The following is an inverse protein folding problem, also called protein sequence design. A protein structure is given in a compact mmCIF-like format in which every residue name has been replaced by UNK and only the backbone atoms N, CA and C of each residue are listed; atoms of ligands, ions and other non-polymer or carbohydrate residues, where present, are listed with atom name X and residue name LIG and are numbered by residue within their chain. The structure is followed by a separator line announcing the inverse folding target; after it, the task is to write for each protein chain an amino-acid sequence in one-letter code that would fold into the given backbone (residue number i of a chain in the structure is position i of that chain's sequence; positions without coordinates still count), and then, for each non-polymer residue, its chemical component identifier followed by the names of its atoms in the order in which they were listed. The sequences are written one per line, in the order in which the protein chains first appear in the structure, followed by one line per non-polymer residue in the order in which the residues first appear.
data_IF_051122078211
#
_entry.id   IF_051122078211
#
_cell.length_a   1.000
_cell.length_b   1.000
_cell.length_c   1.000
_cell.angle_alpha   90.00
_cell.angle_beta   90.00
_cell.angle_gamma   90.00
#
_symmetry.space_group_name_H-M   'P 1'
#
loop_
_entity.id
_entity.type
_entity.pdbx_description
1 polymer ?
#
# COMPACT_ATOMS: atom_id res chain seq x y z
N UNK A 1 -1.61 12.51 -30.09
CA UNK A 1 -0.97 12.18 -28.45
C UNK A 1 -0.71 9.79 -28.68
N UNK A 2 0.13 10.11 -29.26
CA UNK A 2 1.01 9.01 -29.59
C UNK A 2 0.96 7.90 -28.33
N UNK A 3 0.24 6.82 -28.46
CA UNK A 3 0.71 5.66 -27.48
C UNK A 3 1.56 5.00 -27.75
N UNK A 4 2.74 5.50 -27.38
CA UNK A 4 3.89 4.52 -27.24
C UNK A 4 3.56 3.51 -26.98
N UNK A 5 3.93 2.44 -28.22
CA UNK A 5 3.80 1.24 -28.13
C UNK A 5 5.14 0.46 -27.67
N UNK A 6 5.74 0.83 -26.48
CA UNK A 6 6.60 0.03 -25.29
C UNK A 6 6.23 -1.37 -25.78
N UNK A 7 6.69 -2.09 -26.68
CA UNK A 7 6.98 -3.57 -26.78
C UNK A 7 7.36 -3.85 -25.71
N UNK A 8 6.60 -3.85 -24.35
CA UNK A 8 7.30 -4.07 -22.92
C UNK A 8 6.79 -5.83 -23.02
N UNK A 9 8.23 -6.65 -22.86
CA UNK A 9 8.12 -7.96 -22.85
C UNK A 9 7.27 -8.38 -21.59
N UNK A 10 6.05 -9.32 -22.02
CA UNK A 10 5.11 -9.18 -20.71
C UNK A 10 5.59 -10.37 -20.08
N UNK A 11 6.48 -10.90 -20.43
CA UNK A 11 7.16 -11.61 -19.94
C UNK A 11 7.79 -11.76 -18.38
N UNK A 12 8.95 -10.81 -18.80
CA UNK A 12 10.22 -10.29 -17.69
C UNK A 12 8.98 -9.40 -17.34
N UNK A 13 7.94 -8.82 -17.18
CA UNK A 13 7.26 -7.25 -16.90
C UNK A 13 6.34 -8.26 -15.57
N UNK A 14 5.95 -9.62 -16.31
CA UNK A 14 5.29 -10.54 -14.98
C UNK A 14 5.93 -10.97 -14.05
N UNK A 15 7.06 -11.01 -14.55
CA UNK A 15 7.93 -11.63 -13.21
C UNK A 15 8.73 -10.57 -12.18
N UNK A 16 9.06 -9.55 -12.71
CA UNK A 16 8.99 -8.58 -12.14
C UNK A 16 7.59 -8.02 -10.93
N UNK A 17 6.20 -8.02 -11.60
CA UNK A 17 5.04 -7.81 -11.17
C UNK A 17 5.16 -9.04 -9.87
N UNK A 18 5.12 -10.19 -10.09
CA UNK A 18 5.31 -11.25 -9.08
C UNK A 18 6.24 -11.12 -8.32
N UNK A 19 7.49 -10.92 -8.24
CA UNK A 19 8.67 -10.20 -7.52
C UNK A 19 8.13 -8.83 -6.22
N UNK A 20 7.54 -7.78 -7.56
CA UNK A 20 7.24 -6.80 -6.52
C UNK A 20 5.66 -7.42 -5.50
N UNK A 21 4.92 -8.58 -5.49
CA UNK A 21 3.75 -8.32 -4.77
C UNK A 21 4.55 -9.56 -3.76
N UNK A 22 5.47 -10.38 -3.97
CA UNK A 22 6.65 -11.28 -3.02
C UNK A 22 6.92 -10.46 -2.00
N UNK A 23 7.13 -8.95 -2.40
CA UNK A 23 8.77 -8.38 -2.01
C UNK A 23 7.32 -7.40 -0.96
N UNK A 24 6.52 -7.37 -1.29
CA UNK A 24 5.42 -6.56 -0.47
C UNK A 24 4.71 -7.57 0.83
N UNK A 25 4.60 -8.71 0.21
CA UNK A 25 4.00 -9.62 1.12
C UNK A 25 5.31 -9.83 2.57
N UNK A 26 6.41 -9.51 1.97
CA UNK A 26 7.31 -9.96 3.37
C UNK A 26 7.58 -8.96 3.80
N UNK A 27 7.31 -7.50 3.32
CA UNK A 27 7.22 -6.07 4.32
C UNK A 27 6.88 -6.30 5.48
N UNK A 28 7.64 -6.41 6.97
CA UNK A 28 6.81 -6.35 8.17
C UNK A 28 7.08 -5.45 8.86
N UNK A 29 7.71 -4.15 8.19
CA UNK A 29 7.30 -2.79 8.92
C UNK A 29 6.06 -2.42 8.77
N UNK A 30 5.34 -2.02 7.64
CA UNK A 30 4.27 -1.57 7.81
C UNK A 30 3.01 -2.21 8.59
N UNK A 31 3.30 -3.32 8.75
CA UNK A 31 2.46 -4.46 9.72
C UNK A 31 2.26 -4.18 11.03
N UNK A 32 3.37 -3.58 11.16
CA UNK A 32 3.20 -3.08 12.87
C UNK A 32 2.16 -2.09 12.99
N UNK A 33 1.77 -0.84 12.69
CA UNK A 33 0.66 -0.25 12.56
C UNK A 33 -0.11 -0.26 12.37
N UNK A 34 -0.57 -1.60 11.58
CA UNK A 34 -2.20 -2.02 11.24
C UNK A 34 -2.70 -2.92 12.34
N UNK A 35 -3.88 -3.18 12.58
CA UNK A 35 -4.70 -4.30 13.43
C UNK A 35 -4.52 -5.45 12.67
N UNK A 36 -5.26 -6.59 13.60
CA UNK A 36 -4.44 -8.00 13.26
C UNK A 36 -5.72 -7.99 12.15
N UNK A 37 -6.56 -8.18 12.02
CA UNK A 37 -7.72 -8.15 10.91
C UNK A 37 -7.50 -7.25 9.42
N UNK A 38 -7.14 -6.05 9.17
CA UNK A 38 -6.72 -5.86 8.03
C UNK A 38 -5.42 -6.19 7.43
N UNK A 39 -4.15 -6.14 8.89
CA UNK A 39 -3.76 -7.08 8.09
C UNK A 39 -3.86 -8.36 7.76
N UNK A 40 -4.54 -9.56 7.81
CA UNK A 40 -4.88 -10.54 6.98
C UNK A 40 -5.67 -10.36 6.30
N UNK A 41 -6.50 -9.93 5.69
CA UNK A 41 -7.57 -9.31 4.57
C UNK A 41 -6.60 -8.77 3.50
N UNK A 42 -5.42 -7.60 4.14
CA UNK A 42 -4.36 -7.47 2.55
C UNK A 42 -3.13 -8.60 2.49
N UNK A 43 -2.95 -9.34 3.81
CA UNK A 43 -2.23 -11.17 2.99
C UNK A 43 -2.98 -11.47 1.79
N UNK A 44 -4.20 -11.63 2.34
CA UNK A 44 -5.03 -12.59 1.75
C UNK A 44 -5.01 -12.16 0.28
N UNK A 45 -5.49 -10.83 -0.51
CA UNK A 45 -5.78 -10.25 -1.24
C UNK A 45 -4.22 -10.18 -2.00
N UNK A 46 -3.49 -10.05 -1.34
CA UNK A 46 -1.92 -10.02 -1.81
C UNK A 46 -1.69 -11.82 -2.24
N UNK A 47 -1.65 -12.32 -1.37
CA UNK A 47 -1.47 -13.77 -2.45
C UNK A 47 -2.73 -14.47 -2.95
N UNK A 48 -3.93 -13.96 -2.88
CA UNK A 48 -4.96 -14.07 -4.41
C UNK A 48 -4.19 -13.49 -5.61
N UNK A 49 -4.06 -12.41 -5.87
CA UNK A 49 -2.59 -11.49 -7.10
C UNK A 49 -1.92 -12.26 -7.50
N UNK A 50 -0.95 -13.17 -6.19
CA UNK A 50 0.15 -13.60 -6.68
C UNK A 50 -0.54 -14.92 -7.51
N UNK A 51 -1.06 -15.75 -7.05
CA UNK A 51 -1.69 -16.57 -7.69
C UNK A 51 -2.66 -16.65 -8.95
N UNK A 52 -3.08 -15.58 -8.97
CA UNK A 52 -3.82 -15.44 -10.64
C UNK A 52 -2.59 -14.64 -11.27
N UNK A 53 -1.25 -14.49 -10.54
CA UNK A 53 -0.21 -14.21 -11.46
C UNK A 53 0.44 -14.76 -12.19
N UNK A 54 0.74 -15.67 -11.15
CA UNK A 54 1.34 -16.95 -11.37
C UNK A 54 0.70 -18.24 -12.28
N UNK A 55 -0.63 -17.85 -12.33
CA UNK A 55 -1.58 -18.83 -13.01
C UNK A 55 -1.78 -18.72 -14.38
N UNK A 56 -1.36 -17.56 -15.06
CA UNK A 56 -1.16 -16.57 -16.24
C UNK A 56 -2.67 -16.19 -16.56
N UNK A 57 -3.73 -16.30 -15.17
CA UNK A 57 -4.88 -15.97 -15.53
C UNK A 57 -5.09 -14.28 -15.77
N UNK A 58 -4.35 -13.80 -15.35
CA UNK A 58 -4.29 -12.19 -16.04
C UNK A 58 -3.33 -12.30 -17.35
N UNK A 59 -4.41 -11.83 -18.47
CA UNK A 59 -3.60 -11.78 -20.02
C UNK A 59 -3.32 -10.31 -19.89
N UNK A 60 -2.00 -10.57 -20.55
CA UNK A 60 -0.53 -10.28 -20.72
C UNK A 60 -0.96 -8.33 -21.36
N UNK A 61 -1.87 -8.12 -21.82
CA UNK A 61 -2.67 -7.07 -22.37
C UNK A 61 -3.44 -6.21 -20.99
N UNK A 62 -3.82 -7.09 -19.60
CA UNK A 62 -4.19 -6.30 -18.78
C UNK A 62 -3.15 -6.40 -17.00
N UNK A 63 -1.73 -7.02 -17.82
CA UNK A 63 -0.54 -7.06 -16.70
C UNK A 63 -0.73 -5.50 -16.02
N UNK A 64 -0.49 -4.52 -17.02
CA UNK A 64 0.50 -3.18 -16.91
C UNK A 64 -1.43 -2.12 -15.81
N UNK A 65 -2.79 -2.63 -16.30
CA UNK A 65 -3.56 -2.17 -15.78
C UNK A 65 -3.54 -2.55 -14.13
N UNK A 66 -3.59 -4.18 -14.17
CA UNK A 66 -3.50 -4.76 -12.83
C UNK A 66 -2.64 -4.43 -11.64
N UNK A 67 -1.11 -3.89 -12.41
CA UNK A 67 -0.07 -3.35 -11.98
C UNK A 67 -0.83 -2.42 -11.14
N UNK A 68 -1.32 -1.67 -12.13
CA UNK A 68 -1.58 0.07 -11.84
C UNK A 68 -2.66 0.33 -10.29
N UNK A 69 -3.35 -0.98 -10.73
CA UNK A 69 -4.43 -0.98 -9.85
C UNK A 69 -3.46 -1.62 -8.41
N UNK A 70 -2.89 -2.55 -8.34
CA UNK A 70 -2.10 -2.58 -7.19
C UNK A 70 -0.80 -1.21 -6.57
N UNK A 71 -0.39 -0.71 -7.54
CA UNK A 71 0.07 0.33 -7.33
C UNK A 71 -0.96 1.41 -6.22
N UNK A 72 -1.84 1.66 -6.48
CA UNK A 72 -2.88 2.77 -6.10
C UNK A 72 -3.30 1.73 -4.69
N UNK A 73 -3.52 0.63 -4.98
CA UNK A 73 -4.16 -0.06 -3.29
C UNK A 73 -2.92 -0.03 -2.50
N UNK A 74 -1.81 -0.15 -3.04
CA UNK A 74 -0.74 0.08 -1.99
C UNK A 74 -0.44 1.26 -0.94
N UNK A 75 -0.70 2.44 -2.19
CA UNK A 75 -1.00 3.67 -1.68
C UNK A 75 -1.93 4.16 -0.63
N UNK A 76 -3.00 3.33 -0.96
CA UNK A 76 -4.06 3.78 -0.03
C UNK A 76 -4.29 2.90 0.90
N UNK A 77 -3.69 2.13 1.53
CA UNK A 77 -3.43 0.87 2.24
C UNK A 77 -2.46 1.64 3.21
N UNK A 78 -1.46 2.63 2.68
CA UNK A 78 -0.13 2.85 3.75
C UNK A 78 -1.05 4.64 4.08
N UNK A 79 -1.63 4.82 3.52
CA UNK A 79 -1.99 6.54 3.62
C UNK A 79 -3.51 5.91 4.79
N UNK A 80 -4.02 4.62 4.65
CA UNK A 80 -4.77 4.37 5.81
C UNK A 80 -4.42 4.74 7.10
N UNK A 81 -3.23 4.30 7.06
CA UNK A 81 -2.44 3.86 8.67
C UNK A 81 -1.66 5.13 9.05
N UNK A 82 -1.44 5.82 7.71
CA UNK A 82 -1.21 7.38 8.50
C UNK A 82 -2.16 8.49 8.63
N UNK A 83 -3.48 8.55 8.34
CA UNK A 83 -4.36 9.04 9.03
C UNK A 83 -4.63 9.04 10.49
N UNK A 84 -4.99 7.90 11.15
CA UNK A 84 -4.57 7.77 12.10
C UNK A 84 -3.35 8.61 13.05
N UNK A 85 -2.38 8.61 12.47
CA UNK A 85 -1.18 8.76 12.92
C UNK A 85 -1.23 10.77 12.94
N UNK A 86 -2.19 11.10 12.19
CA UNK A 86 -2.09 12.63 11.67
C UNK A 86 -3.10 12.97 13.10
N UNK A 87 -4.35 12.41 13.25
CA UNK A 87 -5.07 12.67 13.57
C UNK A 87 -4.60 12.57 15.23
N UNK A 88 -4.20 11.59 15.82
CA UNK A 88 -3.09 11.51 17.05
C UNK A 88 -2.31 12.70 17.39
N UNK A 89 -1.59 13.29 16.34
CA UNK A 89 -0.42 13.58 16.33
C UNK A 89 -0.91 15.46 16.42
N UNK A 90 -2.30 15.91 15.72
CA UNK A 90 -3.00 17.05 16.31
C UNK A 90 -3.62 17.33 17.74
N UNK A 91 -4.24 15.76 18.47
CA UNK A 91 -4.41 15.75 19.52
C UNK A 91 -3.54 16.28 20.71
N UNK A 92 -2.43 15.71 20.10
CA UNK A 92 -0.93 15.61 21.22
C UNK A 92 -0.59 16.98 20.93
N UNK A 93 -0.75 17.91 19.65
CA UNK A 93 -0.21 19.31 19.97
C UNK A 93 -1.52 20.33 20.65
N UNK A 94 -2.67 19.90 20.26
CA UNK A 94 -3.39 20.43 21.57
C UNK A 94 -3.26 20.41 22.87
N UNK A 95 -3.11 19.04 23.42
CA UNK A 95 -2.51 19.01 24.95
C UNK A 95 -1.74 19.68 25.12
N UNK A 96 -0.66 19.64 24.43
CA UNK A 96 0.73 20.67 24.43
C UNK A 96 0.61 22.00 25.02
N UNK A 97 -0.30 22.72 23.73
CA UNK A 97 -0.88 23.77 24.10
C UNK A 97 -1.35 24.29 25.20
N UNK A 98 -2.57 23.40 25.52
CA UNK A 98 -3.20 23.74 26.76
C UNK A 98 -2.17 23.68 27.93
N UNK A 99 -1.53 22.75 27.91
CA UNK A 99 -0.11 22.90 29.27
C UNK A 99 0.30 23.94 29.22
N UNK A 100 1.17 24.58 28.25
CA UNK A 100 1.75 25.93 28.17
C UNK A 100 0.75 26.82 28.33
N UNK A 101 -0.74 26.95 28.01
CA UNK A 101 -1.30 28.21 28.29
C UNK A 101 -1.67 27.98 29.56
N UNK A 102 -1.83 26.71 29.79
CA UNK A 102 -2.60 26.91 31.98
C UNK A 102 -1.41 27.29 32.68
N UNK A 103 0.24 27.00 32.39
CA UNK A 103 1.35 27.08 33.26
C UNK A 103 1.79 28.53 32.89
N UNK A 104 1.25 29.58 30.95
CA UNK A 104 1.99 31.16 31.53
C UNK A 104 0.73 31.69 32.02
N UNK A 105 0.05 31.59 32.19
CA UNK A 105 -1.09 32.07 33.21
C UNK A 105 -1.06 32.29 34.57
N UNK A 106 0.11 31.36 35.50
CA UNK A 106 0.09 31.26 37.03
C UNK A 106 1.58 32.31 36.84
#
# INVERSE_FOLDING_TARGET
MAKQNQNIDTSTFRIIFIDSVKKELNRNFWFLILSSKAKQDYRLKLNNLLIELESNKIKNSNLVKNKQTFDKAKVDFLLSGLKWYFIIFGILILVGLSIIILFTRK
#
